data_IF_444500058945
#
_entry.id   IF_444500058945
#
_cell.length_a   1.000
_cell.length_b   1.000
_cell.length_c   1.000
_cell.angle_alpha   90.00
_cell.angle_beta   90.00
_cell.angle_gamma   90.00
#
_symmetry.space_group_name_H-M   'P 1'
#
loop_
_entity.id
_entity.type
_entity.pdbx_description
1 polymer ?
#
# COMPACT_ATOMS: atom_id res chain seq x y z
N UNK A 1 6.42 1.67 -22.15
CA UNK A 1 6.60 1.71 -22.92
C UNK A 1 7.35 1.70 -22.83
N UNK A 2 6.78 1.75 -22.03
CA UNK A 2 7.34 2.25 -22.28
C UNK A 2 7.28 2.36 -22.33
N UNK A 3 7.07 2.48 -21.61
CA UNK A 3 6.95 2.29 -22.13
C UNK A 3 6.45 2.88 -21.50
N UNK A 4 6.12 3.35 -21.91
CA UNK A 4 6.27 3.45 -21.59
C UNK A 4 6.85 3.69 -21.72
N UNK A 5 6.12 3.53 -21.05
CA UNK A 5 6.65 3.96 -21.09
C UNK A 5 7.70 3.53 -21.31
N UNK A 6 7.07 4.07 -20.14
CA UNK A 6 8.24 3.87 -20.99
C UNK A 6 8.73 3.74 -21.21
N UNK A 7 8.24 3.94 -19.96
CA UNK A 7 8.92 3.35 -20.78
C UNK A 7 9.53 3.26 -20.94
N UNK A 8 9.35 4.06 -20.38
CA UNK A 8 9.85 3.37 -20.91
C UNK A 8 10.19 2.87 -20.25
N UNK A 9 10.01 2.75 -20.01
CA UNK A 9 10.70 1.56 -20.35
C UNK A 9 11.93 1.07 -20.31
N UNK A 10 11.52 1.37 -20.16
CA UNK A 10 11.74 0.51 -20.10
C UNK A 10 12.61 0.00 -20.80
N UNK A 11 12.65 -0.47 -20.36
CA UNK A 11 13.56 -1.40 -20.32
C UNK A 11 14.61 -1.45 -20.19
N UNK A 12 14.64 -2.39 -20.24
CA UNK A 12 15.27 -2.97 -19.85
C UNK A 12 15.50 -3.78 -20.11
N UNK A 13 15.96 -4.16 -20.08
CA UNK A 13 16.73 -4.83 -19.63
C UNK A 13 16.74 -5.88 -19.06
N UNK A 14 17.15 -7.24 -18.25
CA UNK A 14 17.85 -7.49 -17.84
C UNK A 14 16.71 -9.05 -18.30
N UNK A 15 17.83 -10.15 -18.15
CA UNK A 15 16.77 -11.66 -18.82
C UNK A 15 16.97 -12.31 -17.79
N UNK A 16 17.58 -11.96 -16.07
CA UNK A 16 17.17 -12.47 -15.11
C UNK A 16 16.13 -12.08 -14.46
N UNK A 17 15.40 -11.34 -14.88
CA UNK A 17 14.52 -10.63 -14.58
C UNK A 17 13.09 -11.03 -13.62
N UNK A 18 13.31 -10.79 -11.87
CA UNK A 18 12.18 -11.61 -11.50
C UNK A 18 11.31 -10.67 -11.44
N UNK A 19 10.03 -10.97 -11.29
CA UNK A 19 8.59 -10.06 -11.25
C UNK A 19 8.63 -9.50 -9.99
N UNK A 20 8.97 -8.30 -9.89
CA UNK A 20 9.37 -7.82 -8.44
C UNK A 20 8.19 -6.58 -8.34
N UNK A 21 7.16 -6.45 -9.19
CA UNK A 21 5.98 -5.50 -9.46
C UNK A 21 5.05 -6.03 -8.00
N UNK A 22 4.84 -4.42 -7.85
CA UNK A 22 4.06 -4.36 -6.52
C UNK A 22 2.28 -4.94 -7.09
N UNK A 23 2.07 -5.51 -5.66
CA UNK A 23 0.92 -5.99 -6.40
C UNK A 23 -0.30 -5.58 -5.68
N UNK A 24 -1.34 -5.42 -5.59
CA UNK A 24 -2.44 -5.20 -4.43
C UNK A 24 -2.41 -5.76 -3.35
N UNK A 25 -2.20 -5.49 -2.69
CA UNK A 25 -2.76 -6.20 -1.05
C UNK A 25 -1.34 -6.28 -0.59
N UNK A 26 -0.31 -6.10 -1.06
CA UNK A 26 1.01 -5.88 -0.43
C UNK A 26 1.57 -4.77 0.32
N UNK A 27 2.23 -5.11 1.31
CA UNK A 27 2.72 -3.90 2.05
C UNK A 27 4.61 -3.87 1.94
N UNK A 28 4.39 -2.18 1.89
CA UNK A 28 5.92 -2.16 2.07
C UNK A 28 5.95 -0.74 3.10
N UNK A 29 7.20 -0.58 3.05
CA UNK A 29 7.76 0.64 3.61
C UNK A 29 7.99 1.81 2.23
N UNK A 30 7.62 2.69 3.21
CA UNK A 30 7.02 3.55 2.24
C UNK A 30 7.53 5.32 2.96
N UNK A 31 7.98 6.23 2.27
CA UNK A 31 8.64 8.03 2.90
C UNK A 31 7.29 8.35 2.41
N UNK A 32 6.34 8.97 3.23
CA UNK A 32 5.39 9.45 2.97
C UNK A 32 5.10 10.92 3.29
N UNK A 33 6.75 11.70 3.90
CA UNK A 33 6.72 12.91 3.72
C UNK A 33 6.91 13.75 2.49
N UNK A 34 6.90 14.51 2.87
CA UNK A 34 6.38 15.78 3.36
C UNK A 34 4.74 15.65 3.81
N UNK A 35 3.97 15.80 5.22
CA UNK A 35 2.42 15.97 5.19
C UNK A 35 2.37 16.86 6.09
N UNK A 36 1.00 17.35 6.08
CA UNK A 36 0.17 18.37 6.87
C UNK A 36 -0.64 18.04 7.73
N UNK A 37 -0.64 18.80 9.27
CA UNK A 37 -1.48 18.29 10.69
C UNK A 37 -1.63 16.83 11.11
N UNK A 38 -2.92 16.62 10.79
CA UNK A 38 -3.20 14.10 10.77
C UNK A 38 -2.62 13.32 9.84
N UNK A 39 -2.27 14.32 8.94
CA UNK A 39 -1.53 13.04 7.83
C UNK A 39 -0.64 12.53 7.75
N UNK A 40 -0.61 11.09 7.76
CA UNK A 40 0.20 9.94 8.16
C UNK A 40 1.92 10.23 7.62
N UNK A 41 2.80 10.59 8.26
CA UNK A 41 3.89 10.64 7.70
C UNK A 41 5.22 9.91 7.49
N UNK A 42 6.27 10.35 7.59
CA UNK A 42 7.65 9.77 7.72
C UNK A 42 7.63 8.57 6.96
N UNK A 43 8.40 7.52 7.62
CA UNK A 43 8.93 6.13 6.51
C UNK A 43 7.99 5.79 7.17
N UNK A 44 7.18 4.84 7.12
CA UNK A 44 5.69 3.60 7.58
C UNK A 44 5.73 2.94 6.80
N UNK A 45 4.86 1.45 6.99
CA UNK A 45 4.32 0.64 6.35
C UNK A 45 3.12 1.47 5.72
N UNK A 46 2.94 1.25 4.65
CA UNK A 46 1.80 1.07 3.67
C UNK A 46 1.03 0.16 3.12
N UNK A 47 -0.26 -0.25 2.63
CA UNK A 47 -0.86 -1.10 1.92
C UNK A 47 -1.27 -0.81 1.02
N UNK A 48 -0.78 -1.53 -0.38
CA UNK A 48 -1.06 -1.24 -1.52
C UNK A 48 -2.46 -1.98 -1.66
N UNK A 49 -3.38 -0.33 -2.08
CA UNK A 49 -4.97 -1.11 -3.00
C UNK A 49 -5.23 -0.88 -3.95
N UNK A 50 -4.32 -0.22 -4.83
CA UNK A 50 -4.41 -0.35 -6.55
C UNK A 50 -4.75 -1.23 -7.07
N UNK A 51 -5.37 -1.24 -7.94
CA UNK A 51 -5.44 -2.71 -8.82
C UNK A 51 -3.94 -3.14 -9.49
N UNK A 52 -4.02 -4.40 -10.10
CA UNK A 52 -3.06 -5.02 -10.59
C UNK A 52 -2.53 -4.54 -12.12
N UNK A 53 -3.55 -4.02 -12.89
CA UNK A 53 -2.73 -3.53 -13.70
C UNK A 53 -2.36 -2.06 -13.89
N UNK A 54 -2.88 -0.93 -12.74
CA UNK A 54 -2.39 0.16 -12.72
C UNK A 54 -1.05 0.08 -11.87
N UNK A 55 -1.16 -1.50 -10.84
CA UNK A 55 0.67 -1.28 -10.14
C UNK A 55 1.57 -1.69 -11.27
N UNK A 56 1.00 -2.29 -12.33
CA UNK A 56 1.99 -2.95 -13.27
C UNK A 56 2.55 -1.97 -14.21
N UNK A 57 1.53 -0.93 -14.63
CA UNK A 57 1.49 0.04 -15.87
C UNK A 57 2.16 1.56 -15.24
N UNK A 58 1.48 1.90 -14.24
CA UNK A 58 1.77 3.08 -14.00
C UNK A 58 3.15 3.91 -12.92
N UNK A 59 3.44 4.73 -13.28
CA UNK A 59 4.73 5.29 -11.83
C UNK A 59 4.07 5.42 -10.74
N UNK A 60 2.75 5.04 -10.37
CA UNK A 60 2.52 5.63 -9.11
C UNK A 60 1.69 4.60 -8.58
N UNK A 61 1.26 4.63 -7.31
CA UNK A 61 0.42 3.55 -6.51
C UNK A 61 -0.46 4.08 -5.93
N UNK A 62 -1.71 3.58 -5.46
CA UNK A 62 -2.14 4.30 -4.61
C UNK A 62 -2.36 3.64 -3.18
N UNK A 63 -2.20 3.95 -2.19
CA UNK A 63 -1.67 3.11 -1.20
C UNK A 63 -2.91 3.73 0.51
N UNK A 64 -2.69 2.65 1.29
CA UNK A 64 -3.47 3.40 2.54
C UNK A 64 -2.34 3.23 3.76
N UNK A 65 -2.11 3.99 4.68
CA UNK A 65 -1.32 4.39 5.89
C UNK A 65 -1.55 3.25 7.02
N UNK A 66 -0.53 2.67 7.63
CA UNK A 66 -0.61 1.69 8.67
C UNK A 66 0.61 2.63 9.38
N UNK A 67 -0.48 2.44 10.77
CA UNK A 67 0.12 3.28 12.01
C UNK A 67 0.23 1.91 13.31
N UNK A 68 0.91 1.97 13.88
CA UNK A 68 1.56 1.19 15.02
C UNK A 68 1.19 2.13 16.39
N UNK A 69 0.69 3.61 16.20
CA UNK A 69 0.22 4.59 17.25
C UNK A 69 -1.15 4.23 17.75
N UNK A 70 -1.78 2.80 17.02
CA UNK A 70 -3.31 2.67 17.50
C UNK A 70 -3.20 0.68 18.07
N UNK A 71 -3.53 0.41 19.05
CA UNK A 71 -3.32 -0.62 19.11
C UNK A 71 -4.85 -1.68 18.91
N UNK A 72 -5.40 -0.88 17.98
CA UNK A 72 -7.00 -1.75 17.44
C UNK A 72 -7.93 -0.79 16.93
N UNK A 73 -8.16 -1.46 15.93
CA UNK A 73 -9.01 -0.30 15.13
C UNK A 73 -10.58 0.19 15.92
N UNK A 74 -10.74 1.25 15.63
CA UNK A 74 -11.75 2.73 16.11
C UNK A 74 -12.89 2.97 14.97
N UNK A 75 -12.44 2.62 14.09
CA UNK A 75 -13.58 3.37 12.98
C UNK A 75 -13.98 2.02 11.77
N UNK A 76 -14.60 1.66 10.84
CA UNK A 76 -15.30 1.42 10.57
C UNK A 76 -14.11 1.22 9.14
N UNK A 77 -13.48 2.27 8.61
CA UNK A 77 -12.49 2.29 7.65
C UNK A 77 -10.90 1.65 8.40
N UNK A 78 -11.11 1.35 9.74
CA UNK A 78 -9.67 1.18 10.34
C UNK A 78 -9.59 -0.91 10.01
N UNK A 79 -8.57 -1.50 10.10
CA UNK A 79 -8.30 -2.41 10.23
C UNK A 79 -7.45 -3.27 10.60
N UNK A 80 -7.46 -3.90 12.07
CA UNK A 80 -6.25 -3.75 12.83
C UNK A 80 -5.38 -5.20 12.39
N UNK A 81 -4.19 -4.93 12.09
CA UNK A 81 -3.46 -5.99 11.52
C UNK A 81 -2.50 -6.82 13.16
N UNK A 82 -2.12 -7.99 13.30
CA UNK A 82 -1.66 -8.42 14.20
C UNK A 82 0.38 -8.91 13.85
N UNK A 83 1.04 -8.34 14.39
CA UNK A 83 2.06 -8.73 14.10
C UNK A 83 2.48 -10.02 14.44
N UNK A 84 1.47 -10.93 15.24
CA UNK A 84 1.61 -12.35 15.17
C UNK A 84 1.76 -13.57 14.27
N UNK A 85 0.34 -12.46 12.84
CA UNK A 85 0.53 -13.18 11.74
C UNK A 85 1.12 -12.67 10.17
N UNK A 86 1.75 -11.16 10.68
CA UNK A 86 1.75 -10.58 10.07
C UNK A 86 3.68 -10.01 9.94
N UNK A 87 4.31 -9.89 8.96
CA UNK A 87 5.94 -9.50 8.85
C UNK A 87 5.58 -8.03 9.50
N UNK A 88 5.25 -7.79 10.00
CA UNK A 88 5.29 -5.91 10.51
C UNK A 88 6.01 -6.15 11.99
N UNK A 89 6.25 -4.97 12.09
CA UNK A 89 7.15 -5.07 13.93
C UNK A 89 6.29 -4.62 14.81
N UNK A 90 4.94 -4.46 14.65
CA UNK A 90 4.51 -4.13 15.54
C UNK A 90 3.15 -4.40 15.34
N UNK A 91 1.97 -4.87 16.39
CA UNK A 91 0.89 -4.35 16.00
C UNK A 91 0.15 -3.15 15.67
N UNK A 92 -0.96 -3.24 13.99
CA UNK A 92 -1.21 -1.81 13.62
C UNK A 92 -2.25 -1.61 13.15
N UNK A 93 -2.54 -1.21 12.78
CA UNK A 93 -4.54 -0.84 12.14
C UNK A 93 -3.60 0.21 10.95
N UNK A 94 -4.26 -0.98 9.63
CA UNK A 94 -4.22 0.27 8.35
C UNK A 94 -5.24 1.30 8.54
N UNK A 95 -5.09 2.04 7.82
CA UNK A 95 -6.53 3.09 8.11
C UNK A 95 -7.02 3.66 6.82
N UNK A 96 -7.86 3.61 6.03
CA UNK A 96 -8.68 3.51 5.17
C UNK A 96 -9.17 4.80 4.81
N UNK A 97 -9.46 5.40 5.68
CA UNK A 97 -9.29 6.87 5.08
C UNK A 97 -8.04 7.58 5.09
N UNK A 98 -7.19 7.12 5.30
CA UNK A 98 -5.76 8.01 4.80
C UNK A 98 -4.86 7.04 3.78
N UNK A 99 -5.70 7.26 2.44
CA UNK A 99 -5.33 6.92 1.01
C UNK A 99 -4.88 8.01 0.83
N UNK A 100 -3.73 7.87 -0.08
CA UNK A 100 -3.12 8.51 -1.46
C UNK A 100 -2.05 7.85 -2.41
N UNK A 101 -2.25 8.75 -3.03
CA UNK A 101 -1.57 8.40 -4.66
C UNK A 101 0.61 8.91 -4.31
N UNK A 102 1.04 8.02 -3.98
CA UNK A 102 2.31 7.87 -4.16
C UNK A 102 3.60 7.25 -5.62
N UNK A 103 4.70 8.22 -5.78
CA UNK A 103 4.92 7.80 -6.85
C UNK A 103 5.75 6.51 -6.04
N UNK A 104 6.28 5.19 -7.60
CA UNK A 104 6.78 4.23 -6.77
C UNK A 104 8.34 3.98 -6.15
N UNK A 105 8.71 5.54 -6.17
CA UNK A 105 10.38 5.58 -5.97
C UNK A 105 9.98 5.73 -4.72
N UNK A 106 8.93 6.10 -3.81
CA UNK A 106 9.08 6.58 -2.20
C UNK A 106 9.08 4.97 -1.87
N UNK A 107 8.55 3.97 -2.45
CA UNK A 107 8.55 2.57 -1.68
C UNK A 107 9.85 1.94 -1.22
N UNK A 108 10.28 1.51 -0.26
CA UNK A 108 11.12 0.64 -0.28
C UNK A 108 10.97 -0.76 0.10
N UNK A 109 11.58 -1.37 1.25
CA UNK A 109 11.39 -2.87 1.22
C UNK A 109 9.87 -2.86 1.29
N UNK A 110 9.81 -4.38 0.75
CA UNK A 110 8.40 -5.14 1.05
C UNK A 110 8.49 -5.98 2.20
N UNK A 111 7.00 -5.73 2.77
CA UNK A 111 7.26 -6.43 4.33
C UNK A 111 6.55 -8.49 4.31
N UNK A 112 5.47 -8.12 3.43
CA UNK A 112 4.52 -8.89 3.65
C UNK A 112 3.37 -8.37 2.59
N UNK A 113 2.46 -10.01 2.64
CA UNK A 113 1.43 -9.28 1.97
C UNK A 113 0.01 -9.84 2.75
N UNK A 114 -1.24 -9.33 2.35
CA UNK A 114 -2.58 -9.36 3.17
C UNK A 114 -3.24 -10.72 2.29
N UNK A 115 -3.77 -11.68 3.25
CA UNK A 115 -4.66 -12.67 2.35
C UNK A 115 -5.95 -12.41 1.67
N UNK A 116 -6.62 -12.93 1.32
CA UNK A 116 -7.90 -12.82 0.40
C UNK A 116 -9.30 -12.29 1.02
N UNK A 117 -8.80 -13.05 2.39
CA UNK A 117 -10.06 -12.95 3.68
C UNK A 117 -9.77 -11.36 4.15
N UNK A 118 -8.50 -11.47 4.26
CA UNK A 118 -8.63 -9.68 4.89
C UNK A 118 -8.74 -8.77 3.65
N UNK A 119 -8.22 -9.26 2.65
CA UNK A 119 -8.46 -7.94 1.43
C UNK A 119 -10.19 -7.59 1.30
N UNK A 120 -10.84 -8.61 1.79
CA UNK A 120 -11.85 -8.77 1.38
C UNK A 120 -12.69 -7.54 2.31
N UNK A 121 -12.41 -7.98 3.77
CA UNK A 121 -12.50 -6.68 4.69
C UNK A 121 -11.62 -5.19 4.34
N UNK A 122 -10.63 -5.22 3.68
CA UNK A 122 -9.88 -3.76 3.14
C UNK A 122 -10.87 -3.12 2.11
N UNK A 123 -11.38 -4.27 1.36
CA UNK A 123 -12.15 -3.81 -0.14
C UNK A 123 -13.77 -2.78 0.55
N UNK A 124 -14.29 -3.52 1.57
CA UNK A 124 -15.57 -3.11 2.59
C UNK A 124 -14.99 -1.81 3.39
N UNK A 125 -14.30 -1.86 3.97
CA UNK A 125 -13.61 -0.64 4.37
C UNK A 125 -13.40 0.48 3.30
N UNK A 126 -13.07 0.32 2.19
CA UNK A 126 -13.23 1.41 0.95
C UNK A 126 -14.22 1.98 0.97
N UNK A 127 -14.90 0.71 0.00
CA UNK A 127 -15.95 1.29 -0.09
C UNK A 127 -16.98 1.93 1.06
N UNK A 128 -16.67 1.93 1.83
CA UNK A 128 -17.03 2.61 3.29
C UNK A 128 -16.18 3.82 3.52
N UNK A 129 -15.18 3.95 3.16
CA UNK A 129 -14.38 5.67 3.30
C UNK A 129 -15.03 6.50 2.20
N UNK A 130 -14.91 5.64 1.04
CA UNK A 130 -15.06 6.51 -0.15
C UNK A 130 -17.10 6.83 -0.32
N UNK A 131 -17.48 6.23 0.33
CA UNK A 131 -19.01 7.20 0.51
C UNK A 131 -19.61 6.21 -0.72
N UNK A 132 -19.15 4.63 -1.16
CA UNK A 132 -19.46 3.92 -2.19
C UNK A 132 -20.72 3.00 -1.69
N UNK A 133 -21.29 3.44 -0.28
CA UNK A 133 -21.51 1.90 0.29
C UNK A 133 -21.94 2.60 1.56
#
# INVERSE_FOLDING_TARGET
MASPNGDGYFFRRSVNFVDTSVKRGDIYYADLSPVVGSEQGGIRPVLIVQNDIGNKYSPTVICAAITSQMNKAKLPTHIALSSAVYALPKDSVVLLEQIRTIDKQRLREKLCCLDDTMMRRVDRSLLISLGLK
#
